data_IF_315829790997
#
_entry.id   IF_315829790997
#
_cell.length_a   1.000
_cell.length_b   1.000
_cell.length_c   1.000
_cell.angle_alpha   90.00
_cell.angle_beta   90.00
_cell.angle_gamma   90.00
#
_symmetry.space_group_name_H-M   'P 1'
#
loop_
_entity.id
_entity.type
_entity.pdbx_description
1 polymer ?
#
# COMPACT_ATOMS: atom_id res chain seq x y z
N UNK A 1 -27.05 -23.10 -0.40
CA UNK A 1 -26.05 -22.80 1.38
C UNK A 1 -26.65 -20.82 0.85
N UNK A 2 -27.32 -20.25 2.52
CA UNK A 2 -27.53 -18.89 1.93
C UNK A 2 -25.84 -18.43 2.56
N UNK A 3 -25.52 -17.38 1.55
CA UNK A 3 -24.55 -16.59 2.26
C UNK A 3 -24.55 -15.55 2.83
N UNK A 4 -23.54 -15.98 4.29
CA UNK A 4 -24.07 -15.10 5.55
C UNK A 4 -23.10 -13.89 5.32
N UNK A 5 -23.66 -12.91 5.81
CA UNK A 5 -22.84 -11.50 5.81
C UNK A 5 -21.86 -11.43 6.56
N UNK A 6 -20.71 -11.13 6.08
CA UNK A 6 -19.32 -10.98 6.67
C UNK A 6 -18.48 -9.38 6.74
N UNK A 7 -18.29 -9.58 7.41
CA UNK A 7 -17.40 -7.81 7.36
C UNK A 7 -16.40 -7.61 6.72
N UNK A 8 -16.23 -6.76 6.07
CA UNK A 8 -15.64 -6.06 5.13
C UNK A 8 -15.10 -4.48 4.76
N UNK A 9 -13.91 -4.19 4.45
CA UNK A 9 -13.43 -2.83 4.14
C UNK A 9 -13.72 -2.84 2.47
N UNK A 10 -14.30 -2.18 1.90
CA UNK A 10 -14.68 -1.57 1.22
C UNK A 10 -14.20 -0.58 0.15
N UNK A 11 -13.45 -0.50 -0.80
CA UNK A 11 -12.77 0.74 -1.65
C UNK A 11 -12.74 0.74 -3.25
N UNK A 12 -13.68 1.74 -3.35
CA UNK A 12 -13.41 2.60 -4.61
C UNK A 12 -12.75 3.31 -5.16
N UNK A 13 -11.79 3.30 -6.50
CA UNK A 13 -11.13 4.14 -6.08
C UNK A 13 -11.47 4.64 -8.11
N UNK A 14 -11.71 6.26 -8.05
CA UNK A 14 -12.66 6.86 -9.13
C UNK A 14 -12.02 7.92 -9.21
N UNK A 15 -11.83 7.64 -10.80
CA UNK A 15 -10.89 8.89 -11.83
C UNK A 15 -11.51 9.92 -11.89
N UNK A 16 -11.15 11.29 -11.05
CA UNK A 16 -11.86 12.52 -11.10
C UNK A 16 -11.15 13.05 -12.71
N UNK A 17 -12.23 13.79 -13.18
CA UNK A 17 -12.48 14.51 -14.47
C UNK A 17 -12.90 13.57 -15.53
N UNK A 18 -13.07 11.99 -15.55
CA UNK A 18 -13.12 11.49 -16.73
C UNK A 18 -14.58 11.54 -17.63
N UNK A 19 -15.54 12.23 -16.89
CA UNK A 19 -16.72 12.52 -17.76
C UNK A 19 -16.36 13.78 -18.52
N UNK A 20 -15.51 14.44 -18.16
CA UNK A 20 -15.57 15.63 -19.04
C UNK A 20 -14.32 15.37 -20.07
N UNK A 21 -13.67 14.38 -19.43
CA UNK A 21 -12.44 13.62 -20.35
C UNK A 21 -13.03 13.00 -21.55
N UNK A 22 -14.20 12.48 -21.73
CA UNK A 22 -14.66 11.55 -22.66
C UNK A 22 -15.33 11.82 -23.25
N UNK A 23 -15.67 13.43 -22.78
CA UNK A 23 -17.19 14.08 -23.88
C UNK A 23 -16.28 15.11 -25.14
N UNK A 24 -15.21 15.52 -24.72
CA UNK A 24 -14.24 15.91 -25.53
C UNK A 24 -13.08 15.71 -26.58
N UNK A 25 -13.09 14.07 -26.51
CA UNK A 25 -11.25 13.88 -27.23
C UNK A 25 -11.87 12.37 -28.18
N UNK A 26 -11.04 12.09 -28.74
CA UNK A 26 -10.79 11.31 -29.57
C UNK A 26 -11.16 9.46 -28.95
N UNK A 27 -12.03 8.59 -28.62
CA UNK A 27 -12.52 7.93 -28.56
C UNK A 27 -11.40 6.70 -28.05
N UNK A 28 -10.24 6.93 -29.19
CA UNK A 28 -9.74 5.23 -29.19
C UNK A 28 -8.62 5.40 -28.34
N UNK A 29 -7.84 6.51 -28.64
CA UNK A 29 -6.72 7.13 -28.23
C UNK A 29 -7.27 7.00 -26.60
N UNK A 30 -8.31 7.67 -26.26
CA UNK A 30 -8.86 7.67 -24.63
C UNK A 30 -8.93 6.50 -24.04
N UNK A 31 -9.33 5.47 -24.70
CA UNK A 31 -9.74 4.19 -24.10
C UNK A 31 -8.71 3.29 -23.95
N UNK A 32 -7.49 3.67 -24.51
CA UNK A 32 -6.12 3.42 -24.07
C UNK A 32 -5.69 3.59 -23.18
N UNK A 33 -5.41 5.35 -22.84
CA UNK A 33 -5.42 5.57 -21.72
C UNK A 33 -5.58 5.36 -20.46
N UNK A 34 -7.12 5.52 -20.60
CA UNK A 34 -8.02 5.19 -19.46
C UNK A 34 -8.13 4.00 -19.41
N UNK A 35 -7.76 2.55 -20.14
CA UNK A 35 -7.19 1.13 -19.33
C UNK A 35 -6.41 1.20 -18.63
N UNK A 36 -4.95 1.82 -19.75
CA UNK A 36 -3.26 1.45 -18.69
C UNK A 36 -3.36 2.32 -17.11
N UNK A 37 -4.13 3.50 -17.26
CA UNK A 37 -4.41 4.47 -15.53
C UNK A 37 -5.29 3.19 -14.81
N UNK A 38 -6.44 2.63 -15.54
CA UNK A 38 -7.00 1.66 -14.11
C UNK A 38 -6.42 0.94 -13.95
N UNK A 39 -5.67 0.13 -14.88
CA UNK A 39 -4.79 -1.07 -15.01
C UNK A 39 -3.78 -0.77 -13.56
N UNK A 40 -3.19 0.94 -13.74
CA UNK A 40 -2.00 0.85 -12.96
C UNK A 40 -2.54 0.65 -11.24
N UNK A 41 -3.78 1.28 -11.53
CA UNK A 41 -4.70 1.85 -10.06
C UNK A 41 -4.96 0.22 -9.31
N UNK A 42 -5.49 -0.83 -10.45
CA UNK A 42 -6.17 -2.12 -9.69
C UNK A 42 -4.70 -2.70 -9.47
N UNK A 43 -3.94 -2.72 -10.17
CA UNK A 43 -2.69 -3.27 -9.63
C UNK A 43 -1.84 -3.00 -8.85
N UNK A 44 -2.23 -1.61 -8.10
CA UNK A 44 -1.26 -1.11 -6.73
C UNK A 44 -2.79 -1.51 -5.60
N UNK A 45 -3.38 -1.65 -6.11
CA UNK A 45 -4.95 -2.05 -4.77
C UNK A 45 -4.76 -3.45 -4.64
N UNK A 46 -4.41 -4.81 -5.60
CA UNK A 46 -4.58 -6.00 -5.35
C UNK A 46 -2.83 -6.09 -4.77
N UNK A 47 -2.62 -7.25 -4.15
CA UNK A 47 -3.78 -8.24 -3.57
C UNK A 47 -4.23 -8.01 -2.33
N UNK A 48 -4.47 -6.85 -1.59
CA UNK A 48 -5.06 -6.15 -0.08
C UNK A 48 -6.18 -5.90 -0.25
N UNK A 49 -6.62 -5.34 -1.65
CA UNK A 49 -8.20 -5.93 -1.65
C UNK A 49 -8.08 -6.19 -2.81
N UNK A 50 -9.24 -7.67 -3.05
CA UNK A 50 -9.83 -7.51 -4.23
C UNK A 50 -10.72 -6.67 -5.28
N UNK A 51 -10.74 -7.08 -6.64
CA UNK A 51 -11.33 -6.44 -7.54
C UNK A 51 -12.33 -7.41 -7.43
N UNK A 52 -13.67 -6.42 -6.93
CA UNK A 52 -15.17 -7.16 -6.93
C UNK A 52 -15.26 -6.86 -8.56
N UNK A 53 -15.41 -5.54 -9.11
CA UNK A 53 -15.62 -4.97 -10.80
C UNK A 53 -15.13 -3.97 -11.07
N UNK A 54 -15.16 -3.11 -12.16
CA UNK A 54 -15.03 -2.35 -13.25
C UNK A 54 -16.03 -1.64 -13.26
N UNK A 55 -16.24 -0.27 -12.97
CA UNK A 55 -17.67 0.52 -13.31
C UNK A 55 -17.00 1.88 -13.90
N UNK A 56 -16.62 1.39 -15.48
CA UNK A 56 -16.21 2.49 -16.02
C UNK A 56 -15.18 2.93 -16.08
N UNK A 57 -14.47 4.24 -15.40
CA UNK A 57 -13.69 5.07 -14.52
C UNK A 57 -13.58 4.62 -13.03
N UNK A 58 -14.36 3.78 -12.69
CA UNK A 58 -14.42 3.26 -10.94
C UNK A 58 -14.11 1.63 -10.91
N UNK A 59 -12.87 1.71 -9.82
CA UNK A 59 -12.82 0.25 -9.71
C UNK A 59 -13.12 -0.33 -8.41
N UNK A 60 -13.86 -0.87 -8.27
CA UNK A 60 -14.63 -1.80 -6.55
C UNK A 60 -13.89 -2.57 -6.28
N UNK A 61 -13.35 -2.64 -5.11
CA UNK A 61 -12.61 -3.32 -4.96
C UNK A 61 -12.78 -3.52 -3.14
N UNK A 62 -12.43 -4.57 -2.23
CA UNK A 62 -12.51 -5.33 -1.16
C UNK A 62 -12.29 -6.18 -0.39
N UNK A 63 -11.63 -5.99 0.71
CA UNK A 63 -10.94 -6.75 1.61
C UNK A 63 -12.10 -7.24 2.89
N UNK A 64 -11.76 -8.60 2.94
CA UNK A 64 -13.16 -9.26 3.87
C UNK A 64 -12.06 -9.22 5.15
N UNK A 65 -12.32 -8.34 6.34
CA UNK A 65 -11.75 -8.47 7.74
C UNK A 65 -12.60 -8.25 8.83
N UNK A 66 -12.40 -8.66 10.54
CA UNK A 66 -13.26 -8.24 11.29
C UNK A 66 -12.33 -6.84 12.18
N UNK A 67 -11.12 -6.39 11.25
CA UNK A 67 -10.56 -5.46 11.77
C UNK A 67 -9.81 -4.72 10.43
N UNK A 68 -9.58 -3.85 10.39
CA UNK A 68 -8.58 -2.89 9.44
C UNK A 68 -7.20 -2.31 10.02
N UNK A 69 -5.97 -2.74 9.69
CA UNK A 69 -5.06 -2.13 9.97
C UNK A 69 -4.77 -0.66 9.05
N UNK A 70 -5.12 0.21 9.99
CA UNK A 70 -5.04 1.66 9.61
C UNK A 70 -3.83 1.95 8.39
N UNK A 71 -2.44 1.48 8.59
CA UNK A 71 -1.54 1.81 8.41
C UNK A 71 -1.03 1.09 7.08
N UNK A 72 -1.58 -0.13 7.11
CA UNK A 72 -1.67 -0.27 5.78
C UNK A 72 -2.61 0.02 4.65
N UNK A 73 -3.66 0.07 5.17
CA UNK A 73 -5.19 0.92 4.06
C UNK A 73 -4.17 2.51 3.52
N UNK A 74 -4.02 2.80 4.26
CA UNK A 74 -3.23 4.37 4.30
C UNK A 74 -2.11 4.02 3.24
N UNK A 75 -1.50 3.17 3.60
CA UNK A 75 -0.51 3.08 2.65
C UNK A 75 -0.80 2.35 1.22
N UNK A 76 -1.59 1.59 1.06
CA UNK A 76 -2.25 0.91 -0.12
C UNK A 76 -2.74 1.98 -1.16
N UNK A 77 -3.48 2.94 -0.60
CA UNK A 77 -4.28 4.36 -1.13
C UNK A 77 -2.98 5.26 -1.49
N UNK A 78 -2.23 5.70 -0.69
CA UNK A 78 -1.20 6.19 -0.96
C UNK A 78 -0.39 6.13 -2.36
N UNK A 79 -0.17 4.54 -2.05
CA UNK A 79 0.85 3.87 -3.00
C UNK A 79 0.00 3.74 -4.35
N UNK A 80 -1.00 3.85 -4.32
CA UNK A 80 -2.09 3.48 -5.51
C UNK A 80 -2.19 5.12 -6.35
N UNK A 81 -2.45 5.89 -5.05
CA UNK A 81 -2.30 7.59 -6.04
C UNK A 81 -0.71 8.14 -6.29
N UNK A 82 0.21 7.83 -6.02
CA UNK A 82 1.31 8.08 -6.05
C UNK A 82 1.93 6.96 -7.20
N UNK A 83 1.72 5.91 -7.82
CA UNK A 83 1.70 5.14 -8.99
C UNK A 83 0.85 5.39 -9.85
N UNK A 84 -0.74 6.18 -9.87
CA UNK A 84 -1.24 6.90 -10.41
C UNK A 84 -0.80 8.02 -11.30
N UNK A 85 0.13 8.92 -10.32
CA UNK A 85 0.21 10.79 -10.40
C UNK A 85 1.82 10.28 -11.15
N UNK A 86 2.52 9.23 -10.95
CA UNK A 86 3.83 8.41 -11.86
C UNK A 86 3.52 8.65 -13.04
N UNK A 87 2.37 7.73 -13.26
CA UNK A 87 1.62 7.03 -14.78
C UNK A 87 1.37 8.05 -15.57
N UNK A 88 0.45 8.68 -15.26
CA UNK A 88 -0.06 9.58 -15.55
C UNK A 88 0.98 11.16 -16.26
N UNK A 89 1.98 10.79 -15.65
CA UNK A 89 3.49 11.76 -16.06
C UNK A 89 3.81 11.10 -16.88
N UNK A 90 4.32 9.85 -17.03
CA UNK A 90 4.82 8.92 -17.77
C UNK A 90 4.11 8.97 -19.13
N UNK A 91 2.90 8.58 -19.14
CA UNK A 91 1.89 8.44 -20.41
C UNK A 91 2.26 10.26 -21.13
N UNK A 92 2.42 11.16 -20.35
CA UNK A 92 1.85 12.25 -21.06
C UNK A 92 3.09 12.87 -21.85
N UNK A 93 4.76 12.10 -21.01
CA UNK A 93 5.86 12.29 -21.60
C UNK A 93 6.06 11.69 -22.90
N UNK A 94 5.66 9.94 -23.38
CA UNK A 94 5.90 9.53 -24.03
C UNK A 94 4.64 9.96 -25.21
N UNK A 95 3.87 10.67 -24.76
CA UNK A 95 2.75 10.84 -26.16
C UNK A 95 3.04 12.34 -26.73
N UNK A 96 3.75 12.35 -28.22
CA UNK A 96 3.82 13.51 -28.69
C UNK A 96 2.94 13.84 -29.86
N UNK A 97 1.32 12.79 -29.48
CA UNK A 97 0.21 13.33 -30.07
C UNK A 97 -0.22 14.69 -29.47
N UNK A 98 -0.76 15.23 -30.50
CA UNK A 98 -1.54 16.95 -29.82
C UNK A 98 -2.89 16.83 -29.67
N UNK A 99 -3.49 15.37 -29.97
CA UNK A 99 -4.95 15.34 -29.95
C UNK A 99 -5.37 15.80 -28.49
N UNK A 100 -6.96 15.98 -28.62
CA UNK A 100 -7.79 16.63 -27.21
C UNK A 100 -7.39 15.56 -25.85
N UNK A 101 -7.42 14.20 -26.26
CA UNK A 101 -7.14 13.38 -25.42
C UNK A 101 -5.82 13.07 -24.93
N UNK A 102 -4.60 13.17 -25.24
CA UNK A 102 -3.60 13.38 -25.07
C UNK A 102 -3.25 14.88 -24.54
N UNK A 103 -3.39 15.84 -24.78
CA UNK A 103 -3.54 17.23 -23.96
C UNK A 103 -3.55 17.31 -22.64
N UNK A 104 -4.93 16.56 -22.20
CA UNK A 104 -5.90 16.39 -21.24
C UNK A 104 -5.83 15.74 -20.44
N UNK A 105 -4.92 14.64 -20.44
CA UNK A 105 -4.35 13.60 -19.68
C UNK A 105 -3.80 14.19 -17.96
N UNK A 106 -3.37 15.43 -18.36
CA UNK A 106 -2.91 16.07 -16.47
C UNK A 106 -3.94 16.39 -15.64
N UNK A 107 -5.51 16.48 -16.23
CA UNK A 107 -6.88 17.10 -16.09
C UNK A 107 -7.40 15.83 -14.95
N UNK A 108 -6.87 14.71 -15.23
CA UNK A 108 -7.45 13.40 -14.67
C UNK A 108 -6.80 13.23 -13.33
N UNK A 109 -7.52 13.43 -12.07
CA UNK A 109 -6.90 13.10 -11.21
C UNK A 109 -7.91 12.06 -10.67
N UNK A 110 -7.18 11.15 -9.38
CA UNK A 110 -7.83 10.34 -8.20
C UNK A 110 -7.98 10.69 -7.08
N UNK A 111 -9.26 10.12 -6.54
CA UNK A 111 -10.21 9.89 -5.41
C UNK A 111 -10.47 8.47 -5.15
N UNK A 112 -10.97 8.67 -3.86
CA UNK A 112 -11.05 7.20 -3.27
C UNK A 112 -12.01 7.51 -2.41
N UNK A 113 -12.82 6.12 -2.39
CA UNK A 113 -14.02 6.22 -1.06
C UNK A 113 -14.02 4.63 -0.20
N UNK A 114 -14.01 4.55 0.96
CA UNK A 114 -13.56 4.14 1.64
C UNK A 114 -14.62 3.70 2.68
N UNK A 115 -15.29 2.53 3.10
CA UNK A 115 -16.27 2.30 4.20
C UNK A 115 -15.92 0.96 4.59
N UNK A 116 -16.05 1.07 5.98
CA UNK A 116 -16.22 -0.74 6.78
C UNK A 116 -18.11 -0.99 7.23
N UNK A 117 -18.07 -1.85 6.39
CA UNK A 117 -19.59 -2.62 6.90
C UNK A 117 -19.65 -4.00 6.54
N UNK A 118 -20.98 -4.66 6.40
CA UNK A 118 -21.06 -5.78 6.11
C UNK A 118 -21.78 -6.64 4.55
N UNK A 119 -21.26 -7.62 4.29
CA UNK A 119 -21.31 -7.90 2.78
C UNK A 119 -21.76 -9.15 2.54
N UNK A 120 -22.67 -9.56 1.62
CA UNK A 120 -22.97 -10.55 1.22
C UNK A 120 -22.33 -11.28 -0.01
N UNK A 121 -21.04 -12.29 -0.11
CA UNK A 121 -20.57 -12.52 -1.41
C UNK A 121 -21.86 -13.43 -1.89
N UNK A 122 -22.33 -13.48 -3.10
CA UNK A 122 -23.01 -14.24 -4.33
C UNK A 122 -22.54 -14.29 -5.35
N UNK A 123 -22.26 -15.85 -5.77
CA UNK A 123 -22.13 -16.19 -7.26
C UNK A 123 -23.83 -15.46 -8.13
N UNK A 124 -23.69 -14.42 -8.90
CA UNK A 124 -24.07 -14.94 -10.13
C UNK A 124 -23.87 -14.49 -11.30
N UNK A 125 -24.23 -15.25 -11.99
CA UNK A 125 -24.17 -15.93 -13.69
C UNK A 125 -22.48 -15.94 -13.86
N UNK A 126 -21.83 -16.28 -12.88
CA UNK A 126 -20.86 -16.84 -12.99
C UNK A 126 -19.80 -15.71 -11.99
N UNK A 127 -20.15 -14.84 -11.98
CA UNK A 127 -19.31 -13.47 -11.47
C UNK A 127 -19.21 -13.26 -10.03
N UNK A 128 -18.84 -13.28 -8.99
CA UNK A 128 -18.86 -12.72 -7.58
C UNK A 128 -19.74 -11.09 -7.66
N UNK A 129 -20.61 -11.09 -6.91
CA UNK A 129 -20.99 -10.05 -6.33
C UNK A 129 -21.39 -10.05 -4.93
N UNK A 130 -21.33 -8.20 -4.79
CA UNK A 130 -21.52 -7.73 -3.53
C UNK A 130 -22.75 -7.23 -3.42
N UNK A 131 -23.43 -7.51 -2.01
CA UNK A 131 -24.62 -7.17 -1.94
C UNK A 131 -24.53 -6.69 -0.50
N UNK A 132 -25.68 -6.11 0.08
CA UNK A 132 -25.13 -5.35 1.06
C UNK A 132 -25.63 -3.68 1.41
N UNK A 133 -26.68 -3.04 2.08
CA UNK A 133 -26.64 -1.62 2.53
C UNK A 133 -25.17 -0.94 2.50
N UNK A 134 -24.42 -1.55 3.49
CA UNK A 134 -23.19 -0.68 3.44
C UNK A 134 -22.32 -0.55 1.58
N UNK A 135 -22.92 -1.32 0.97
CA UNK A 135 -22.55 -1.48 -0.19
C UNK A 135 -23.04 -0.07 -1.23
N UNK A 136 -23.75 -0.40 -0.86
CA UNK A 136 -25.06 1.37 -1.51
C UNK A 136 -24.50 2.41 -0.88
N UNK A 137 -23.90 2.44 0.60
CA UNK A 137 -23.67 3.64 1.28
C UNK A 137 -22.00 3.45 0.56
N UNK A 138 -21.24 3.14 0.30
CA UNK A 138 -19.96 3.33 -0.84
C UNK A 138 -20.39 3.93 -1.84
N UNK A 139 -20.92 3.58 -3.03
CA UNK A 139 -21.13 3.78 -4.11
C UNK A 139 -21.63 5.47 -3.97
N UNK A 140 -22.93 5.84 -3.02
CA UNK A 140 -23.53 6.99 -3.10
C UNK A 140 -22.21 7.95 -2.33
N UNK A 141 -21.29 7.59 -1.87
CA UNK A 141 -20.28 8.11 -1.46
C UNK A 141 -19.48 8.95 -2.58
N UNK A 142 -19.60 8.41 -3.82
CA UNK A 142 -18.76 8.74 -4.59
C UNK A 142 -19.40 10.46 -5.32
N UNK A 143 -21.07 10.89 -4.92
CA UNK A 143 -21.21 11.91 -4.97
C UNK A 143 -21.17 12.48 -3.86
N UNK A 144 -20.39 13.37 -3.46
CA UNK A 144 -19.88 14.24 -2.46
C UNK A 144 -19.23 15.67 -2.44
N UNK A 145 -19.44 16.27 -2.12
CA UNK A 145 -19.09 17.67 -1.92
C UNK A 145 -18.04 17.75 -1.24
N UNK A 146 -16.92 17.08 -1.76
CA UNK A 146 -15.81 17.38 -0.85
C UNK A 146 -14.89 18.37 -1.38
N UNK A 147 -14.86 18.14 -2.82
CA UNK A 147 -14.18 19.47 -3.99
C UNK A 147 -14.57 20.54 -3.79
N UNK A 148 -15.95 20.94 -3.13
CA UNK A 148 -16.71 22.25 -3.26
C UNK A 148 -16.44 22.82 -1.91
N UNK A 149 -16.40 21.99 -0.91
CA UNK A 149 -16.61 22.27 0.49
C UNK A 149 -15.05 22.77 0.61
N UNK A 150 -14.00 21.94 0.88
CA UNK A 150 -12.48 21.65 0.91
C UNK A 150 -11.84 21.84 0.30
N UNK A 151 -11.88 22.38 -1.13
CA UNK A 151 -11.01 22.58 -1.84
C UNK A 151 -10.11 21.70 -2.60
N UNK A 152 -10.16 19.97 -2.39
CA UNK A 152 -9.17 19.45 -2.49
C UNK A 152 -9.60 18.20 -3.29
N UNK A 153 -8.75 18.19 -4.70
CA UNK A 153 -9.17 17.31 -5.68
C UNK A 153 -8.56 15.85 -5.80
N UNK A 154 -7.85 15.49 -4.94
CA UNK A 154 -7.13 14.49 -4.55
C UNK A 154 -7.80 13.69 -3.36
N UNK A 155 -8.29 12.88 -3.28
CA UNK A 155 -8.58 12.45 -1.62
C UNK A 155 -8.79 10.81 -1.55
N UNK A 156 -8.85 10.86 -0.13
CA UNK A 156 -9.61 9.45 0.31
C UNK A 156 -10.56 9.98 1.20
N UNK A 157 -11.86 9.49 0.88
CA UNK A 157 -12.86 9.77 1.93
C UNK A 157 -13.37 8.68 2.74
N UNK A 158 -13.00 8.36 3.88
CA UNK A 158 -12.54 7.14 4.86
C UNK A 158 -13.77 7.37 5.91
N UNK A 159 -15.04 6.62 5.66
CA UNK A 159 -16.40 6.82 6.50
C UNK A 159 -15.92 6.40 8.21
N UNK A 160 -16.38 6.92 9.13
CA UNK A 160 -16.29 6.82 10.21
C UNK A 160 -16.25 5.68 10.76
N UNK A 161 -16.91 4.68 10.36
CA UNK A 161 -17.34 2.83 10.39
C UNK A 161 -15.98 2.44 10.12
N UNK A 162 -15.05 3.22 9.25
CA UNK A 162 -13.83 2.84 8.55
C UNK A 162 -12.80 2.83 10.02
N UNK A 163 -13.14 3.83 10.69
CA UNK A 163 -12.09 4.81 11.43
C UNK A 163 -11.89 3.53 12.74
N UNK A 164 -13.58 3.41 12.88
CA UNK A 164 -13.76 2.79 14.08
C UNK A 164 -13.58 1.18 14.31
N UNK A 165 -13.22 0.97 12.66
CA UNK A 165 -12.78 -0.32 12.83
C UNK A 165 -11.08 -0.54 12.05
N UNK A 166 -10.30 0.01 12.56
CA UNK A 166 -9.15 0.66 12.63
C UNK A 166 -8.85 1.39 13.38
N UNK A 167 -7.18 1.34 13.89
CA UNK A 167 -6.35 1.79 14.37
C UNK A 167 -6.02 3.28 14.66
N UNK A 168 -6.47 4.32 13.32
CA UNK A 168 -6.24 5.49 13.07
C UNK A 168 -6.71 6.54 13.49
N UNK A 169 -5.97 7.55 14.06
CA UNK A 169 -6.81 8.95 14.89
C UNK A 169 -6.55 9.72 13.95
N UNK A 170 -7.46 9.85 12.98
CA UNK A 170 -7.87 10.57 12.19
C UNK A 170 -7.41 12.32 11.98
N UNK A 171 -7.42 12.78 13.08
CA UNK A 171 -7.49 13.93 13.55
C UNK A 171 -5.79 14.50 14.16
N UNK A 172 -4.90 13.15 14.42
CA UNK A 172 -3.59 13.55 14.81
C UNK A 172 -2.95 13.55 13.10
N UNK A 173 -3.64 13.10 12.16
CA UNK A 173 -3.10 12.38 10.78
C UNK A 173 -3.43 13.86 10.19
N UNK A 174 -3.92 14.72 10.77
CA UNK A 174 -4.18 15.79 10.11
C UNK A 174 -5.58 15.81 8.92
N UNK A 175 -6.16 15.15 9.25
CA UNK A 175 -7.38 14.87 8.39
C UNK A 175 -8.15 15.44 8.28
N UNK A 176 -9.33 16.08 7.63
CA UNK A 176 -10.40 16.95 7.99
C UNK A 176 -11.76 16.21 8.00
N UNK A 177 -12.39 16.03 8.72
CA UNK A 177 -14.25 15.75 9.33
C UNK A 177 -14.84 16.61 7.91
N UNK A 178 -15.76 15.19 7.78
CA UNK A 178 -16.85 16.03 6.87
C UNK A 178 -17.84 15.21 6.80
N UNK A 179 -19.14 15.14 6.39
CA UNK A 179 -20.39 14.79 6.75
C UNK A 179 -21.29 14.89 5.03
N UNK A 180 -21.43 13.44 4.78
CA UNK A 180 -22.57 13.66 3.71
C UNK A 180 -23.98 13.54 4.25
N UNK A 181 -25.11 13.66 3.13
CA UNK A 181 -26.37 13.21 3.56
C UNK A 181 -27.12 13.31 2.33
N UNK A 182 -27.48 11.87 2.33
CA UNK A 182 -28.42 10.94 1.37
C UNK A 182 -29.71 10.92 1.42
N UNK A 183 -30.68 11.43 0.41
CA UNK A 183 -32.22 10.55 0.89
C UNK A 183 -31.85 8.37 0.89
N UNK A 184 -32.58 8.39 2.16
CA UNK A 184 -32.84 7.01 2.93
C UNK A 184 -31.76 6.20 3.34
N UNK A 185 -30.19 7.20 3.21
CA UNK A 185 -29.42 6.23 3.66
C UNK A 185 -29.15 7.31 5.26
N UNK A 186 -29.17 8.76 4.89
CA UNK A 186 -29.13 9.80 6.26
C UNK A 186 -27.93 10.09 6.46
N UNK A 187 -27.12 10.85 7.52
CA UNK A 187 -25.90 11.10 7.37
C UNK A 187 -24.81 10.07 7.47
N UNK A 188 -24.07 10.43 7.32
CA UNK A 188 -22.63 9.86 7.05
C UNK A 188 -21.68 10.44 7.54
N UNK A 189 -21.16 10.52 8.16
CA UNK A 189 -19.71 11.12 8.93
C UNK A 189 -18.37 10.46 8.21
N UNK A 190 -17.42 11.18 7.81
CA UNK A 190 -16.13 10.83 6.59
C UNK A 190 -15.12 11.85 7.65
N UNK A 191 -14.37 10.98 6.93
CA UNK A 191 -12.50 11.46 7.09
C UNK A 191 -12.06 12.49 5.84
N UNK A 192 -11.58 13.14 5.44
CA UNK A 192 -11.11 13.29 4.28
C UNK A 192 -9.23 13.41 4.44
N UNK A 193 -8.61 12.30 3.33
CA UNK A 193 -7.10 12.51 3.64
C UNK A 193 -6.66 13.05 2.27
N UNK A 194 -5.82 13.96 2.53
CA UNK A 194 -5.81 15.26 1.24
C UNK A 194 -4.16 14.56 0.60
N UNK A 195 -4.55 13.57 -0.15
CA UNK A 195 -3.86 12.93 -1.74
C UNK A 195 -2.71 13.67 -1.69
N UNK A 196 -3.21 14.81 -2.25
CA UNK A 196 -2.09 15.82 -3.03
C UNK A 196 -1.16 16.07 -2.24
N UNK A 197 -1.46 16.67 -0.80
CA UNK A 197 -0.74 16.95 0.30
C UNK A 197 0.42 16.13 0.30
N UNK A 198 -0.12 14.92 0.63
CA UNK A 198 0.87 13.51 0.92
C UNK A 198 1.99 13.12 0.06
N UNK A 199 1.60 13.28 -1.88
CA UNK A 199 2.14 13.20 -3.15
C UNK A 199 3.30 14.89 -2.57
N UNK A 200 3.49 15.65 -2.32
CA UNK A 200 3.97 16.65 -2.04
C UNK A 200 4.84 16.37 -1.09
N UNK A 201 4.45 15.82 -0.31
CA UNK A 201 5.19 15.34 1.05
C UNK A 201 6.38 13.83 0.68
N UNK A 202 5.44 13.03 -0.26
CA UNK A 202 6.70 12.07 -0.97
C UNK A 202 7.70 12.39 -2.04
N UNK A 203 7.17 13.75 -2.65
CA UNK A 203 8.13 14.23 -3.72
C UNK A 203 9.52 15.06 -2.72
N UNK A 204 9.28 15.91 -1.47
CA UNK A 204 10.19 16.66 -0.78
C UNK A 204 10.78 15.48 0.34
N UNK A 205 10.55 14.38 0.13
CA UNK A 205 11.49 13.53 0.96
C UNK A 205 12.76 12.55 0.32
N UNK A 206 13.72 12.67 1.57
CA UNK A 206 15.10 12.34 0.77
C UNK A 206 15.19 10.97 1.15
N UNK A 207 15.79 10.20 -0.32
CA UNK A 207 15.96 8.71 0.41
C UNK A 207 17.01 8.07 1.08
N UNK A 208 16.57 7.03 2.42
CA UNK A 208 17.53 6.78 3.10
C UNK A 208 17.59 5.60 3.02
N UNK A 209 18.58 4.87 2.26
CA UNK A 209 18.88 3.80 1.91
C UNK A 209 20.00 2.83 1.99
N UNK A 210 20.68 1.63 2.50
CA UNK A 210 22.10 1.05 2.39
C UNK A 210 22.01 0.32 1.05
N UNK A 211 23.01 0.84 -0.04
CA UNK A 211 23.08 0.19 -1.01
C UNK A 211 23.23 -1.23 -1.03
N UNK A 212 23.73 -2.22 -1.89
CA UNK A 212 24.36 -3.22 -1.78
C UNK A 212 26.03 -2.42 -1.90
N UNK A 213 26.82 -2.15 -2.42
CA UNK A 213 27.82 -1.29 -2.57
C UNK A 213 28.30 -0.82 -0.85
N UNK A 214 27.02 -0.33 -0.27
CA UNK A 214 27.27 -0.11 0.72
C UNK A 214 27.64 -1.01 2.00
N UNK A 215 26.57 -1.86 1.83
CA UNK A 215 26.47 -3.12 2.70
C UNK A 215 27.57 -3.94 2.96
N UNK A 216 28.08 -3.43 4.64
CA UNK A 216 28.77 -5.16 5.25
C UNK A 216 28.38 -6.15 5.33
N UNK A 217 26.65 -6.58 5.20
CA UNK A 217 26.37 -7.87 5.53
C UNK A 217 24.87 -7.35 4.54
N UNK A 218 24.47 -8.46 3.95
CA UNK A 218 23.41 -8.82 3.05
C UNK A 218 22.77 -10.33 3.19
N UNK A 219 21.19 -10.34 3.35
CA UNK A 219 20.68 -11.25 2.88
C UNK A 219 19.81 -11.64 2.30
N UNK A 220 20.01 -12.22 1.70
CA UNK A 220 18.63 -12.11 0.30
C UNK A 220 18.07 -13.53 0.46
N UNK A 221 16.42 -13.62 0.56
CA UNK A 221 15.06 -14.24 1.07
C UNK A 221 14.41 -14.44 -0.42
N UNK A 222 14.11 -15.46 -1.49
CA UNK A 222 13.46 -15.35 -2.77
C UNK A 222 12.63 -15.79 -1.81
N UNK A 223 11.14 -15.64 -2.46
CA UNK A 223 9.68 -16.03 -1.91
C UNK A 223 9.11 -15.80 -2.97
N UNK A 224 7.91 -16.50 -2.96
CA UNK A 224 6.84 -16.55 -4.12
C UNK A 224 5.67 -15.40 -3.99
N UNK A 225 6.16 -14.87 -2.82
CA UNK A 225 4.67 -13.65 -2.62
C UNK A 225 4.94 -12.58 -2.93
N UNK A 226 3.68 -11.87 -3.80
CA UNK A 226 4.07 -10.25 -3.95
C UNK A 226 4.60 -9.07 -3.42
N UNK A 227 5.38 -8.32 -3.27
CA UNK A 227 5.55 -7.42 -2.35
C UNK A 227 4.88 -7.06 -1.45
N UNK A 228 3.40 -6.77 -1.90
CA UNK A 228 2.31 -6.43 -0.62
C UNK A 228 2.22 -7.11 0.45
N UNK A 229 2.42 -8.69 0.00
CA UNK A 229 2.13 -9.61 1.39
C UNK A 229 3.37 -9.35 2.17
N UNK A 230 4.86 -9.93 1.56
CA UNK A 230 5.93 -9.42 2.27
C UNK A 230 6.00 -8.28 3.15
N UNK A 231 5.79 -6.94 3.03
CA UNK A 231 5.46 -5.79 3.18
C UNK A 231 4.84 -5.46 4.52
N UNK A 232 3.90 -6.36 4.13
CA UNK A 232 2.60 -6.59 5.39
C UNK A 232 3.21 -7.54 6.52
N UNK A 233 3.37 -8.61 6.28
CA UNK A 233 4.25 -9.67 6.68
C UNK A 233 5.09 -9.06 7.59
N UNK A 234 6.40 -8.15 7.17
CA UNK A 234 7.46 -8.11 7.66
C UNK A 234 7.31 -6.82 8.06
N UNK A 235 6.19 -5.86 8.53
CA UNK A 235 6.18 -4.70 8.96
C UNK A 235 4.65 -5.02 9.56
N UNK A 236 3.62 -5.66 10.00
CA UNK A 236 3.03 -5.93 11.08
C UNK A 236 3.31 -6.21 12.31
N UNK A 237 3.00 -5.44 13.47
CA UNK A 237 3.28 -5.61 15.27
C UNK A 237 2.69 -6.88 15.29
N UNK A 238 3.50 -7.78 16.19
CA UNK A 238 3.92 -8.80 16.51
C UNK A 238 4.19 -9.71 15.79
N UNK A 239 3.99 -9.57 13.95
CA UNK A 239 4.93 -10.68 13.42
C UNK A 239 6.44 -10.78 13.37
N UNK A 240 6.92 -9.30 13.69
CA UNK A 240 8.45 -9.27 13.92
C UNK A 240 8.88 -10.73 14.79
N UNK A 241 7.90 -11.31 15.82
CA UNK A 241 8.84 -11.84 16.70
C UNK A 241 8.80 -13.55 16.06
N UNK A 242 8.13 -13.73 14.85
CA UNK A 242 7.83 -14.84 14.13
C UNK A 242 9.11 -15.16 13.02
N UNK A 243 9.29 -14.25 12.64
CA UNK A 243 10.75 -14.23 11.38
C UNK A 243 12.05 -13.45 12.15
N UNK A 244 12.11 -12.63 13.15
CA UNK A 244 13.40 -11.62 13.58
C UNK A 244 13.97 -12.47 14.52
N UNK A 245 15.04 -12.85 14.38
CA UNK A 245 15.84 -13.76 15.67
C UNK A 245 16.00 -13.47 16.70
N UNK A 246 15.13 -14.57 17.89
CA UNK A 246 15.54 -14.08 19.05
C UNK A 246 14.50 -12.76 19.72
N UNK A 247 13.65 -12.16 19.13
CA UNK A 247 12.37 -11.67 19.64
C UNK A 247 11.68 -11.92 20.14
N UNK A 248 10.82 -11.76 21.49
CA UNK A 248 9.86 -11.74 22.23
C UNK A 248 8.93 -11.19 22.63
N UNK A 249 8.74 -9.95 22.44
CA UNK A 249 8.27 -8.86 22.43
C UNK A 249 8.36 -7.70 21.26
N UNK A 250 7.43 -6.93 21.01
CA UNK A 250 7.38 -6.22 19.87
C UNK A 250 6.48 -4.86 20.33
N UNK A 251 6.95 -3.36 21.16
CA UNK A 251 6.25 -2.73 21.74
C UNK A 251 6.16 -1.33 20.25
N UNK A 252 5.59 -1.12 19.57
CA UNK A 252 5.57 0.19 18.70
C UNK A 252 5.72 1.54 19.27
N UNK A 253 6.60 2.43 19.24
CA UNK A 253 6.14 3.68 19.74
C UNK A 253 6.45 4.87 18.85
N UNK A 254 6.06 5.72 18.70
CA UNK A 254 6.02 7.37 18.17
C UNK A 254 5.05 6.95 16.96
N UNK A 255 4.01 6.18 16.66
CA UNK A 255 3.40 5.99 15.56
C UNK A 255 2.22 7.18 15.40
N UNK A 256 2.28 8.14 14.84
CA UNK A 256 1.88 9.30 14.91
C UNK A 256 0.30 8.82 14.87
N UNK A 257 -1.01 9.19 15.27
CA UNK A 257 -2.09 8.86 14.59
C UNK A 257 -2.27 7.62 14.54
N UNK A 258 -1.72 6.04 14.85
CA UNK A 258 -1.89 5.17 14.09
C UNK A 258 -0.90 4.72 13.29
N UNK A 259 -0.27 5.94 12.44
CA UNK A 259 0.08 5.60 11.27
C UNK A 259 1.98 5.39 12.08
N UNK A 260 2.25 3.94 10.70
CA UNK A 260 3.58 3.35 10.99
C UNK A 260 4.46 4.46 9.96
N UNK A 261 5.61 4.60 9.97
CA UNK A 261 6.50 5.54 9.51
C UNK A 261 7.70 6.52 10.17
N UNK A 262 8.03 7.26 9.09
CA UNK A 262 9.39 7.74 9.79
C UNK A 262 9.38 8.35 11.37
N UNK A 263 10.03 7.91 12.10
CA UNK A 263 9.76 8.62 13.67
C UNK A 263 9.20 7.56 14.26
N UNK A 264 8.48 6.61 13.74
CA UNK A 264 7.77 5.42 14.65
C UNK A 264 9.19 4.54 15.09
N UNK A 265 8.81 3.68 16.12
CA UNK A 265 10.17 2.91 16.22
C UNK A 265 9.33 1.40 16.91
N UNK A 266 10.13 0.57 16.67
CA UNK A 266 9.77 -1.13 17.27
C UNK A 266 10.80 -0.99 18.27
N UNK A 267 10.27 -1.14 19.56
CA UNK A 267 11.14 -1.59 20.99
C UNK A 267 10.91 -2.91 21.16
N UNK A 268 11.74 -4.16 20.46
CA UNK A 268 11.82 -5.62 20.40
C UNK A 268 12.94 -5.61 21.67
N UNK A 269 11.82 -6.27 22.50
CA UNK A 269 12.71 -7.86 23.25
C UNK A 269 13.49 -8.77 23.02
N UNK A 270 14.68 -8.79 23.60
CA UNK A 270 15.47 -10.42 22.86
C UNK A 270 15.69 -10.85 24.84
N UNK A 271 14.86 -11.32 25.02
CA UNK A 271 14.97 -11.89 26.50
C UNK A 271 14.59 -11.07 27.23
N UNK A 272 16.30 -10.50 27.85
CA UNK A 272 16.51 -9.43 28.98
C UNK A 272 17.19 -8.01 28.10
N UNK A 273 17.66 -8.13 27.32
CA UNK A 273 18.15 -7.20 26.35
C UNK A 273 17.17 -6.25 24.92
N UNK A 274 17.22 -5.12 25.35
CA UNK A 274 15.86 -4.34 24.09
C UNK A 274 16.72 -3.72 22.97
N UNK A 275 16.27 -3.89 21.70
CA UNK A 275 16.67 -3.68 20.93
C UNK A 275 15.71 -2.20 20.58
N UNK A 276 16.03 -1.26 19.74
CA UNK A 276 15.16 -0.28 19.65
C UNK A 276 15.84 0.00 17.56
N UNK A 277 14.57 -0.62 16.92
CA UNK A 277 14.77 0.13 15.61
C UNK A 277 13.58 1.03 15.05
N UNK A 278 14.41 2.16 15.01
CA UNK A 278 13.87 3.66 14.43
C UNK A 278 13.48 3.60 13.05
N UNK A 279 12.50 3.54 12.34
CA UNK A 279 12.06 4.32 11.42
C UNK A 279 12.50 5.38 10.67
N UNK A 280 13.42 5.32 9.42
CA UNK A 280 13.87 6.47 8.91
C UNK A 280 13.64 6.51 7.53
N UNK A 281 13.15 5.37 6.97
CA UNK A 281 11.86 5.78 5.71
C UNK A 281 11.56 4.68 5.25
N UNK A 282 10.44 4.90 4.75
CA UNK A 282 9.06 3.77 4.54
C UNK A 282 8.92 4.36 3.46
N UNK A 283 8.80 3.50 2.61
CA UNK A 283 8.34 3.14 1.44
C UNK A 283 7.99 1.94 1.07
N UNK A 284 6.11 2.15 0.98
CA UNK A 284 5.26 0.61 0.89
C UNK A 284 5.87 0.28 -0.48
N UNK A 285 6.26 -1.34 0.01
CA UNK A 285 6.26 -2.25 -1.07
C UNK A 285 7.93 -1.97 -1.88
N UNK A 286 8.47 -0.97 -1.06
CA UNK A 286 9.76 -0.98 -1.91
C UNK A 286 10.60 -1.48 -0.98
N UNK A 287 10.44 -0.57 0.19
CA UNK A 287 11.54 -0.50 0.91
C UNK A 287 11.41 -0.18 2.54
N UNK A 288 12.11 -0.34 3.60
CA UNK A 288 11.97 0.26 5.03
C UNK A 288 13.73 0.08 5.59
N UNK A 289 14.38 1.62 6.05
CA UNK A 289 15.10 1.66 6.61
C UNK A 289 15.18 2.32 7.96
N UNK A 290 15.71 1.26 8.32
CA UNK A 290 15.32 1.24 10.31
C UNK A 290 16.69 1.58 10.83
N UNK A 291 17.47 2.29 11.83
CA UNK A 291 18.17 3.11 12.81
C UNK A 291 18.14 1.82 14.15
N UNK A 292 18.44 0.40 13.65
CA UNK A 292 18.58 0.17 15.23
C UNK A 292 19.51 0.43 16.22
N UNK A 293 19.61 -0.10 16.95
CA UNK A 293 20.57 0.75 18.73
C UNK A 293 20.20 -0.43 19.28
N UNK A 294 21.41 -1.07 19.88
CA UNK A 294 21.97 -2.30 19.72
C UNK A 294 22.41 -1.91 21.37
N UNK A 295 22.25 -2.68 22.57
CA UNK A 295 22.70 -2.09 24.15
C UNK A 295 23.53 -3.31 24.03
N UNK A 296 25.08 -3.13 24.19
CA UNK A 296 26.10 -3.42 24.50
C UNK A 296 27.20 -3.21 25.56
N UNK A 297 27.64 -4.18 26.53
CA UNK A 297 28.84 -3.67 27.42
C UNK A 297 29.35 -2.49 27.50
N UNK A 298 29.73 -2.07 26.17
CA UNK A 298 30.89 -1.00 25.25
C UNK A 298 29.97 0.25 25.44
N UNK A 299 28.76 0.28 25.68
CA UNK A 299 27.67 1.43 24.82
C UNK A 299 26.80 0.72 23.80
N UNK A 300 26.07 1.78 23.29
CA UNK A 300 25.11 1.29 22.47
C UNK A 300 25.93 1.24 21.17
N UNK A 301 25.69 0.40 20.43
CA UNK A 301 26.07 0.43 19.26
C UNK A 301 24.62 0.12 18.06
N UNK A 302 24.55 1.26 17.20
CA UNK A 302 23.95 1.81 16.14
C UNK A 302 24.54 1.45 15.02
N UNK A 303 23.04 0.81 14.21
CA UNK A 303 23.40 0.16 12.71
C UNK A 303 22.31 0.74 12.09
N UNK A 304 22.74 1.05 10.70
CA UNK A 304 21.84 1.24 9.65
C UNK A 304 21.37 0.18 9.08
N UNK A 305 20.16 -0.09 8.95
CA UNK A 305 20.05 -1.05 8.06
C UNK A 305 18.45 -0.66 6.83
N UNK A 306 18.51 -1.31 5.92
CA UNK A 306 17.16 -1.33 4.76
C UNK A 306 16.82 -3.08 4.65
N UNK A 307 15.77 -2.79 4.58
CA UNK A 307 14.48 -4.34 4.43
C UNK A 307 14.16 -4.50 3.35
N UNK A 308 14.68 -4.22 1.79
CA UNK A 308 13.94 -3.78 0.41
C UNK A 308 13.03 -5.24 -0.13
N UNK A 309 12.42 -4.67 -0.87
CA UNK A 309 11.53 -5.69 -1.77
C UNK A 309 11.89 -5.53 -3.16
N UNK A 310 12.72 -6.28 -3.62
CA UNK A 310 12.83 -6.34 -4.95
C UNK A 310 11.74 -7.18 -5.99
N UNK A 311 11.32 -7.02 -6.60
CA UNK A 311 10.45 -7.46 -7.46
C UNK A 311 11.14 -8.51 -8.84
N UNK A 312 10.20 -9.35 -8.71
CA UNK A 312 10.59 -11.17 -9.49
C UNK A 312 9.57 -11.32 -10.84
N UNK A 313 9.89 -12.27 -11.42
CA UNK A 313 8.13 -13.17 -12.10
C UNK A 313 8.05 -14.10 -11.09
N UNK A 314 8.72 -14.53 -10.18
CA UNK A 314 7.78 -15.58 -9.16
C UNK A 314 7.53 -15.23 -7.84
N UNK A 315 7.43 -13.54 -7.62
CA UNK A 315 7.18 -13.42 -6.29
C UNK A 315 8.50 -12.36 -6.04
N UNK A 316 8.72 -11.55 -4.80
CA UNK A 316 10.05 -11.23 -3.60
C UNK A 316 10.84 -11.53 -3.66
N UNK A 317 12.07 -11.32 -4.03
CA UNK A 317 13.39 -11.45 -2.88
C UNK A 317 13.31 -10.16 -1.94
N UNK A 318 13.18 -10.36 -0.71
CA UNK A 318 13.81 -9.68 0.21
C UNK A 318 15.38 -9.57 0.54
N UNK A 319 15.66 -8.17 0.71
CA UNK A 319 17.31 -7.48 0.52
C UNK A 319 17.50 -7.21 2.15
N UNK A 320 17.69 -7.84 3.34
CA UNK A 320 18.09 -7.46 4.32
C UNK A 320 19.50 -6.74 4.59
N UNK A 321 19.95 -5.46 4.28
CA UNK A 321 21.45 -4.92 3.74
C UNK A 321 21.78 -4.06 5.31
N UNK A 322 22.74 -4.25 5.48
CA UNK A 322 23.74 -3.04 6.33
C UNK A 322 24.78 -2.58 6.41
N UNK A 323 24.40 -1.52 6.82
CA UNK A 323 25.25 -0.74 6.63
C UNK A 323 26.90 -0.30 7.31
N UNK A 324 28.13 -0.16 7.61
CA UNK A 324 28.72 -0.44 8.57
C UNK A 324 28.68 0.62 9.76
N UNK A 325 29.06 1.16 10.67
CA UNK A 325 28.57 1.79 11.63
C UNK A 325 29.61 2.72 11.22
N UNK A 326 29.15 4.20 11.26
CA UNK A 326 29.92 5.31 10.97
C UNK A 326 30.78 5.67 11.76
N UNK A 327 31.17 5.40 13.06
CA UNK A 327 32.24 5.56 14.12
C UNK A 327 33.06 4.12 13.91
N UNK A 328 34.68 4.27 13.75
CA UNK A 328 35.78 3.28 13.22
C UNK A 328 35.69 2.39 14.65
N UNK A 329 35.50 2.75 15.68
CA UNK A 329 36.30 2.35 17.09
C UNK A 329 34.51 0.96 17.08
N UNK A 330 33.58 1.31 16.39
CA UNK A 330 32.33 0.22 16.74
C UNK A 330 32.08 -1.13 15.39
N UNK A 331 33.57 -0.65 14.93
CA UNK A 331 33.27 -1.59 13.20
C UNK A 331 33.67 -3.02 13.36
N UNK A 332 34.63 -3.13 14.09
CA UNK A 332 35.11 -4.75 14.88
C UNK A 332 33.65 -5.20 15.57
N UNK A 333 33.23 -4.57 16.09
CA UNK A 333 32.18 -5.11 16.87
C UNK A 333 30.97 -5.72 16.26
N UNK A 334 30.91 -4.58 15.46
CA UNK A 334 29.55 -4.00 14.15
C UNK A 334 30.11 -6.01 13.40
N UNK A 335 31.75 -6.10 12.91
CA UNK A 335 31.23 -7.25 12.32
C UNK A 335 31.14 -8.35 13.07
N UNK A 336 31.39 -8.92 13.99
CA UNK A 336 31.39 -9.92 14.63
C UNK A 336 29.68 -10.34 15.14
N UNK A 337 29.42 -9.30 15.72
CA UNK A 337 27.74 -9.24 15.74
C UNK A 337 26.91 -9.28 14.65
N UNK A 338 27.40 -8.51 13.43
CA UNK A 338 26.41 -9.10 11.99
C UNK A 338 27.11 -10.75 11.57
N UNK A 339 28.14 -11.24 11.22
CA UNK A 339 28.50 -12.48 11.20
C UNK A 339 27.44 -13.16 11.78
N UNK A 340 27.27 -12.93 13.60
CA UNK A 340 25.93 -14.51 14.18
C UNK A 340 25.09 -13.98 13.57
N UNK A 341 24.83 -12.51 13.39
CA UNK A 341 23.35 -12.49 13.13
C UNK A 341 22.91 -12.50 11.24
N UNK A 342 23.82 -12.48 10.92
CA UNK A 342 23.74 -13.05 9.43
C UNK A 342 23.34 -14.47 9.17
N UNK A 343 24.35 -15.25 10.29
CA UNK A 343 24.13 -16.58 10.33
C UNK A 343 22.91 -16.95 10.78
N UNK A 344 21.79 -16.16 11.67
CA UNK A 344 21.04 -16.26 12.25
C UNK A 344 19.34 -16.11 11.39
N UNK A 345 19.96 -14.94 10.61
CA UNK A 345 18.68 -14.94 9.70
C UNK A 345 18.84 -15.56 8.64
N UNK A 346 20.26 -15.59 8.02
CA UNK A 346 19.76 -17.43 7.06
C UNK A 346 19.19 -18.98 7.27
N UNK A 347 19.39 -19.27 8.71
CA UNK A 347 19.09 -20.06 9.23
C UNK A 347 17.51 -19.96 9.45
N UNK A 348 16.55 -18.98 9.66
CA UNK A 348 16.01 -18.98 9.92
C UNK A 348 14.66 -18.17 8.25
N UNK A 349 15.17 -18.06 7.45
CA UNK A 349 15.11 -17.84 6.24
C UNK A 349 13.89 -18.98 5.64
N UNK A 350 14.24 -20.28 5.33
CA UNK A 350 13.76 -20.93 5.26
C UNK A 350 11.82 -21.06 5.46
N UNK A 351 11.90 -20.79 7.44
CA UNK A 351 10.98 -20.53 7.93
C UNK A 351 9.66 -19.57 7.74
N UNK A 352 10.61 -18.12 7.14
CA UNK A 352 9.80 -16.88 6.53
C UNK A 352 9.56 -17.15 5.26
N UNK A 353 9.79 -18.25 4.63
CA UNK A 353 9.21 -18.24 3.26
C UNK A 353 8.11 -18.74 3.29
N UNK A 354 7.94 -20.67 4.53
CA UNK A 354 6.84 -21.05 4.80
C UNK A 354 5.39 -19.77 5.52
N UNK A 355 5.89 -19.61 6.00
CA UNK A 355 5.10 -18.43 6.94
C UNK A 355 4.50 -17.42 5.87
N UNK A 356 5.20 -16.75 4.83
CA UNK A 356 4.70 -16.02 3.77
C UNK A 356 4.07 -17.06 2.50
N UNK A 357 4.63 -18.16 2.25
CA UNK A 357 3.82 -18.90 1.71
C UNK A 357 1.87 -19.34 2.09
N UNK A 358 1.77 -19.80 3.11
CA UNK A 358 0.89 -19.93 4.08
C UNK A 358 0.00 -18.51 4.20
N UNK A 359 0.55 -17.38 4.09
CA UNK A 359 -0.43 -16.01 4.28
C UNK A 359 -0.67 -15.87 3.10
N UNK A 360 -0.24 -16.05 2.00
CA UNK A 360 -0.67 -16.07 0.72
C UNK A 360 -1.82 -17.33 0.39
N UNK A 361 -1.51 -18.30 0.18
CA UNK A 361 -2.20 -19.73 0.15
C UNK A 361 -3.59 -19.31 0.83
N UNK A 362 -3.61 -18.37 2.15
CA UNK A 362 -4.67 -17.89 2.79
C UNK A 362 -5.44 -16.81 2.36
N UNK A 363 -5.02 -15.59 1.84
CA UNK A 363 -5.48 -15.05 1.00
C UNK A 363 -6.51 -15.38 -0.51
N UNK A 364 -5.91 -16.09 -0.56
CA UNK A 364 -6.10 -16.84 -2.20
C UNK A 364 -7.52 -17.73 -1.90
N UNK A 365 -7.24 -18.46 -0.54
CA UNK A 365 -8.59 -19.11 0.00
C UNK A 365 -9.42 -18.79 0.37
N UNK A 366 -9.18 -17.35 0.58
CA UNK A 366 -10.98 -16.47 1.32
C UNK A 366 -11.12 -15.50 -0.13
N UNK A 367 -10.84 -16.51 -1.50
CA UNK A 367 -10.46 -15.43 -2.78
C UNK A 367 -11.65 -15.97 -3.83
N UNK A 368 -12.25 -15.55 -5.05
CA UNK A 368 -13.28 -16.27 -5.96
C UNK A 368 -12.39 -15.23 -7.18
N UNK A 369 -12.57 -15.67 -8.55
CA UNK A 369 -12.48 -15.35 -9.58
C UNK A 369 -12.09 -13.63 -9.47
N UNK A 370 -11.16 -13.20 -9.76
CA UNK A 370 -10.87 -11.73 -9.81
C UNK A 370 -11.27 -11.24 -11.98
N UNK A 371 -12.05 -10.53 -12.06
CA UNK A 371 -12.03 -9.68 -13.58
C UNK A 371 -10.33 -9.79 -14.17
N UNK A 372 -10.68 -10.14 -15.37
CA UNK A 372 -9.20 -9.67 -16.37
C UNK A 372 -9.26 -8.36 -16.61
N UNK A 373 -8.12 -7.72 -16.41
CA UNK A 373 -8.32 -6.55 -17.03
C UNK A 373 -8.04 -6.23 -18.30
N UNK A 374 -8.58 -5.17 -19.28
CA UNK A 374 -8.46 -4.92 -20.55
C UNK A 374 -7.18 -4.60 -20.56
N UNK A 375 -5.97 -4.71 -21.65
CA UNK A 375 -4.81 -4.37 -22.17
C UNK A 375 -4.58 -3.28 -23.09
N UNK A 376 -4.22 -2.13 -23.09
CA UNK A 376 -3.74 -1.33 -24.51
C UNK A 376 -3.82 -2.18 -25.33
N UNK A 377 -4.13 -1.43 -26.40
CA UNK A 377 -4.24 -1.96 -27.77
C UNK A 377 -2.45 -1.87 -28.62
N UNK A 378 -1.96 -2.74 -28.74
CA UNK A 378 -0.73 -2.94 -29.28
C UNK A 378 -0.19 -1.67 -30.40
N UNK A 379 -1.04 -1.30 -31.07
CA UNK A 379 -1.27 0.13 -32.40
C UNK A 379 -1.38 1.36 -31.43
N UNK A 380 -1.73 1.29 -30.21
CA UNK A 380 -2.44 2.67 -29.84
C UNK A 380 -1.44 3.70 -29.31
N UNK A 381 -1.43 4.85 -28.64
CA UNK A 381 -0.99 6.36 -28.52
C UNK A 381 0.16 5.69 -27.04
N UNK A 382 0.14 4.45 -26.59
CA UNK A 382 0.80 3.79 -25.47
C UNK A 382 1.61 2.29 -26.46
N UNK A 383 1.73 2.05 -27.68
CA UNK A 383 2.56 1.64 -27.65
C UNK A 383 4.21 1.93 -28.20
N UNK A 384 4.59 1.10 -26.69
CA UNK A 384 6.13 0.74 -26.83
C UNK A 384 5.97 1.23 -25.93
N UNK A 385 5.16 1.17 -24.98
CA UNK A 385 5.20 1.64 -23.24
C UNK A 385 4.95 0.65 -22.27
N UNK A 386 5.82 -0.07 -21.73
CA UNK A 386 5.73 -1.31 -20.93
C UNK A 386 4.60 -0.60 -19.87
N UNK A 387 3.85 -1.96 -19.97
CA UNK A 387 2.18 -1.81 -18.94
C UNK A 387 2.70 -1.31 -17.54
N UNK A 388 2.07 -1.24 -17.17
CA UNK A 388 1.45 -1.19 -15.66
C UNK A 388 2.33 -2.29 -15.07
N UNK A 389 4.22 -1.88 -14.41
CA UNK A 389 4.49 -3.27 -14.14
C UNK A 389 4.03 -3.73 -12.88
N UNK A 390 3.25 -4.37 -12.59
CA UNK A 390 2.94 -4.87 -11.29
C UNK A 390 4.18 -5.37 -10.71
N UNK A 391 4.20 -4.15 -9.69
CA UNK A 391 5.52 -4.47 -8.75
C UNK A 391 5.87 -5.38 -8.46
N UNK A 392 6.78 -6.17 -9.37
CA UNK A 392 6.81 -7.80 -9.25
C UNK A 392 7.61 -8.18 -7.99
#
# INVERSE_FOLDING_TARGET
MLSVAQPACFLIADISGYTGYLADVELDHAQDILADLIGAVVTALRPNFRLAKLEGDAAFTYATAETIDGSMLLDTIERCYFGFRRRRRDVRQATSCECSACVRIPDLDLKFVVHYGSAILQKVAGRQELLGSDVIVTHRLLKNDVVEQMGIDAYALITQSCIDASDLEPAALGMREHSETYERIGEVTAWVHDLGRRWQEEEARGRVRVSEEEAFLTVSVPTNVPPQVAWEFLTMPGRRMTWQPWVTQVTVKGAMGGRRGPGSSNHCMHGKDAVIEEILDWRPYDYVTDRTTLETPRGPLKLLHTIELEPTTAGTTIHMRFAPPKAKRDRSLAKEIGEAYGGALQSVAPDLVVQLDAELAARDARGGLEPELAVPSSDGPLSGLEPPVTAG
#
